data_IF_664789508396
#
_entry.id   IF_664789508396
#
_cell.length_a   1.000
_cell.length_b   1.000
_cell.length_c   1.000
_cell.angle_alpha   90.00
_cell.angle_beta   90.00
_cell.angle_gamma   90.00
#
_symmetry.space_group_name_H-M   'P 1'
#
loop_
_entity.id
_entity.type
_entity.pdbx_description
1 polymer ?
#
# COMPACT_ATOMS: atom_id res chain seq x y z
N UNK A 1 -8.57 -25.51 -19.87
CA UNK A 1 -9.24 -23.47 -19.19
C UNK A 1 -9.69 -24.29 -18.08
N UNK A 2 -9.21 -23.55 -17.09
CA UNK A 2 -9.92 -23.41 -15.77
C UNK A 2 -10.86 -22.48 -15.47
N UNK A 3 -11.66 -23.03 -14.94
CA UNK A 3 -13.58 -22.66 -14.83
C UNK A 3 -13.32 -21.56 -13.46
N UNK A 4 -13.35 -20.55 -13.63
CA UNK A 4 -13.90 -19.66 -12.08
C UNK A 4 -15.26 -19.69 -12.01
N UNK A 5 -15.30 -20.66 -10.64
CA UNK A 5 -16.51 -20.75 -10.84
C UNK A 5 -16.78 -19.12 -9.54
N UNK A 6 -17.95 -18.68 -10.20
CA UNK A 6 -18.00 -17.33 -9.69
C UNK A 6 -19.37 -17.95 -8.67
N UNK A 7 -18.91 -17.44 -7.04
CA UNK A 7 -19.69 -17.60 -5.88
C UNK A 7 -20.18 -16.52 -5.66
N UNK A 8 -21.78 -16.62 -5.66
CA UNK A 8 -22.33 -15.18 -5.62
C UNK A 8 -22.49 -15.22 -3.74
N UNK A 9 -22.33 -14.13 -3.64
CA UNK A 9 -22.22 -13.85 -1.90
C UNK A 9 -23.53 -13.40 -2.03
N UNK A 10 -23.92 -13.14 -0.69
CA UNK A 10 -25.41 -12.16 -0.15
C UNK A 10 -24.93 -10.63 0.26
N UNK A 11 -25.85 -9.48 -0.91
CA UNK A 11 -25.57 -8.27 -0.92
C UNK A 11 -24.69 -7.67 0.83
N UNK A 12 -25.62 -8.77 2.35
CA UNK A 12 -25.04 -8.31 2.83
C UNK A 12 -23.40 -8.56 3.32
N UNK A 13 -23.53 -9.83 2.72
CA UNK A 13 -21.83 -10.33 3.18
C UNK A 13 -20.94 -9.37 2.07
N UNK A 14 -21.47 -8.90 0.86
CA UNK A 14 -20.69 -8.16 -0.20
C UNK A 14 -20.48 -6.43 1.20
N UNK A 15 -21.36 -6.12 1.11
CA UNK A 15 -21.46 -4.87 1.97
C UNK A 15 -20.41 -4.87 2.88
N UNK A 16 -20.70 -5.69 4.03
CA UNK A 16 -19.66 -6.06 4.97
C UNK A 16 -18.23 -6.04 4.78
N UNK A 17 -17.79 -6.87 3.71
CA UNK A 17 -16.50 -7.57 3.44
C UNK A 17 -15.55 -5.71 2.28
N UNK A 18 -16.61 -5.20 1.93
CA UNK A 18 -16.18 -3.72 1.77
C UNK A 18 -16.06 -2.63 2.29
N UNK A 19 -14.66 -2.27 2.61
CA UNK A 19 -14.35 -0.80 3.29
C UNK A 19 -14.37 0.05 1.74
N UNK A 20 -15.34 0.55 1.89
CA UNK A 20 -15.43 2.23 0.66
C UNK A 20 -13.96 2.84 0.94
N UNK A 21 -13.49 3.28 0.52
CA UNK A 21 -12.40 4.35 0.14
C UNK A 21 -11.00 4.22 1.77
N UNK A 22 -11.13 2.78 1.81
CA UNK A 22 -10.13 2.28 3.27
C UNK A 22 -8.54 2.59 2.54
N UNK A 23 -8.36 2.89 0.91
CA UNK A 23 -7.24 3.28 0.16
C UNK A 23 -7.54 4.29 -0.55
N UNK A 24 -6.38 5.11 -0.77
CA UNK A 24 -6.39 6.45 -1.88
C UNK A 24 -6.08 5.20 -3.07
N UNK A 25 -7.02 5.37 -4.17
CA UNK A 25 -6.38 4.09 -5.84
C UNK A 25 -5.60 5.03 -6.59
N UNK A 26 -5.83 6.73 -6.30
CA UNK A 26 -5.54 7.58 -7.57
C UNK A 26 -4.14 8.25 -7.36
N UNK A 27 -3.55 7.44 -6.12
CA UNK A 27 -2.21 8.24 -5.24
C UNK A 27 -1.45 7.13 -5.51
N UNK A 28 0.06 6.97 -4.54
CA UNK A 28 1.08 6.17 -4.19
C UNK A 28 0.44 6.15 -2.69
N UNK A 29 0.07 4.63 -2.62
CA UNK A 29 -0.39 4.52 -1.46
C UNK A 29 0.73 4.04 -0.59
N UNK A 30 0.96 3.40 0.73
CA UNK A 30 1.32 2.73 1.86
C UNK A 30 0.35 1.36 2.40
N UNK A 31 0.70 -0.18 1.78
CA UNK A 31 -0.27 -0.45 1.80
C UNK A 31 0.55 -1.86 3.37
N UNK A 32 1.66 -1.68 3.74
CA UNK A 32 2.22 -2.44 4.19
C UNK A 32 3.26 -1.91 4.91
N UNK A 33 3.92 -2.36 6.05
CA UNK A 33 5.19 -2.42 6.57
C UNK A 33 5.40 -3.75 6.89
N UNK A 34 6.72 -4.20 6.87
CA UNK A 34 7.42 -5.74 7.42
C UNK A 34 8.24 -5.24 8.22
N UNK A 35 9.00 -6.50 9.05
CA UNK A 35 10.39 -6.36 9.99
C UNK A 35 10.93 -7.33 9.41
N UNK A 36 12.09 -7.28 8.97
CA UNK A 36 12.62 -9.15 8.95
C UNK A 36 13.84 -9.31 9.66
N UNK A 37 14.56 -10.07 9.42
CA UNK A 37 16.42 -9.73 9.76
C UNK A 37 16.97 -9.23 8.99
N UNK A 38 17.18 -8.70 7.92
CA UNK A 38 17.17 -7.34 7.33
C UNK A 38 17.14 -6.32 7.61
N UNK A 39 15.78 -5.47 8.31
CA UNK A 39 15.48 -4.63 8.44
C UNK A 39 14.04 -4.50 8.14
N UNK A 40 13.24 -3.00 8.37
CA UNK A 40 11.94 -2.83 7.95
C UNK A 40 12.11 -2.65 6.48
N UNK A 41 11.15 -2.56 5.97
CA UNK A 41 10.19 -3.17 4.48
C UNK A 41 9.31 -2.07 4.63
N UNK A 42 8.80 -1.40 3.27
CA UNK A 42 7.25 -0.82 2.99
C UNK A 42 6.87 -0.95 1.71
N UNK A 43 5.86 -1.68 1.51
CA UNK A 43 4.93 -1.31 0.06
C UNK A 43 4.39 -0.40 0.02
N UNK A 44 4.57 -0.23 -1.07
CA UNK A 44 4.05 1.20 -1.62
C UNK A 44 3.42 0.50 -2.68
N UNK A 45 1.92 0.83 -2.85
CA UNK A 45 1.30 0.79 -4.19
C UNK A 45 1.03 1.89 -5.29
N UNK A 46 1.79 2.27 -6.21
CA UNK A 46 1.59 2.73 -7.36
C UNK A 46 -0.16 2.83 -7.28
N UNK A 47 -0.79 4.72 -7.55
CA UNK A 47 -1.79 4.67 -8.89
C UNK A 47 -2.51 3.28 -10.06
N UNK A 48 -1.73 3.41 -10.45
CA UNK A 48 -1.68 2.29 -11.34
C UNK A 48 -1.66 0.65 -10.61
N UNK A 49 -1.69 0.66 -9.54
CA UNK A 49 -1.80 -0.79 -8.98
C UNK A 49 -0.63 -1.55 -8.86
N UNK A 50 0.28 -1.45 -9.55
CA UNK A 50 2.16 -1.51 -9.21
C UNK A 50 2.39 -1.88 -7.69
N UNK A 51 2.63 -2.79 -6.97
CA UNK A 51 3.55 -2.58 -5.68
C UNK A 51 5.12 -2.84 -5.91
N UNK A 52 5.76 -1.79 -4.81
CA UNK A 52 7.09 -1.78 -4.81
C UNK A 52 7.31 -2.06 -3.44
N UNK A 53 8.35 -2.80 -3.60
CA UNK A 53 8.99 -3.20 -1.54
C UNK A 53 10.16 -2.21 -1.58
N UNK A 54 10.12 -1.37 -0.75
CA UNK A 54 11.60 -1.15 -0.62
C UNK A 54 12.03 -0.77 1.28
N UNK A 55 13.40 -0.16 1.20
CA UNK A 55 13.97 -0.40 2.40
C UNK A 55 14.39 1.43 2.55
N UNK A 56 14.76 1.95 3.89
CA UNK A 56 15.04 3.42 3.87
C UNK A 56 16.53 3.48 3.11
N UNK A 57 16.14 4.51 2.66
CA UNK A 57 17.92 4.91 1.66
C UNK A 57 17.60 4.25 -0.04
N UNK A 58 16.51 3.86 -0.40
CA UNK A 58 16.53 3.00 -1.65
C UNK A 58 15.43 3.92 -2.50
N UNK A 59 16.10 3.66 -3.58
CA UNK A 59 15.39 4.87 -4.77
C UNK A 59 14.98 3.81 -5.52
N UNK A 60 13.34 4.17 -5.59
CA UNK A 60 12.24 3.51 -5.94
C UNK A 60 11.65 3.92 -7.53
N UNK A 61 10.81 3.67 -8.14
CA UNK A 61 10.70 3.87 -9.48
C UNK A 61 9.03 5.03 -9.18
N UNK A 62 8.46 4.86 -7.85
CA UNK A 62 7.55 5.86 -6.94
C UNK A 62 8.64 7.39 -6.02
N UNK A 63 9.63 7.37 -5.91
CA UNK A 63 10.20 7.94 -5.41
C UNK A 63 11.33 7.22 -4.36
N UNK A 64 12.27 8.04 -3.24
CA UNK A 64 13.14 7.66 -2.73
C UNK A 64 12.68 7.37 -0.88
N UNK A 65 12.69 6.65 -0.75
CA UNK A 65 12.30 5.85 0.37
C UNK A 65 13.30 6.27 1.18
N UNK A 66 12.78 7.40 2.30
CA UNK A 66 13.35 8.61 3.28
C UNK A 66 13.88 7.48 4.88
N UNK A 67 12.61 7.37 4.72
CA UNK A 67 12.54 6.77 6.81
C UNK A 67 11.02 5.81 6.53
N UNK A 68 11.17 4.98 7.19
CA UNK A 68 10.14 4.19 7.75
C UNK A 68 9.41 4.29 9.58
N UNK A 69 8.64 4.76 9.80
CA UNK A 69 8.25 4.95 11.18
C UNK A 69 7.43 3.28 11.51
N UNK A 70 6.15 3.64 12.50
CA UNK A 70 5.77 2.20 12.75
C UNK A 70 4.56 1.62 11.89
N UNK A 71 3.73 2.80 11.24
CA UNK A 71 2.77 3.20 10.39
C UNK A 71 2.58 4.05 9.45
N UNK A 72 3.98 4.75 8.96
CA UNK A 72 3.93 5.72 8.33
C UNK A 72 5.36 5.58 7.43
N UNK A 73 5.13 5.72 6.30
CA UNK A 73 6.75 6.30 5.57
C UNK A 73 6.98 7.30 5.47
N UNK A 74 8.06 7.80 4.90
CA UNK A 74 8.59 9.45 4.40
C UNK A 74 9.36 8.82 2.63
N UNK A 75 8.16 9.50 2.10
CA UNK A 75 8.76 9.46 0.13
C UNK A 75 9.44 10.70 0.09
N UNK A 76 9.97 10.73 -0.71
CA UNK A 76 10.66 11.81 -1.24
C UNK A 76 10.42 11.31 -3.02
N UNK A 77 9.51 12.43 -3.16
CA UNK A 77 8.82 12.50 -4.57
C UNK A 77 9.33 13.67 -5.38
N UNK A 78 9.07 13.87 -6.57
CA UNK A 78 9.09 14.99 -7.37
C UNK A 78 9.78 16.15 -6.54
N UNK A 79 11.06 16.15 -5.71
CA UNK A 79 11.65 17.18 -4.71
C UNK A 79 10.69 17.25 -3.22
N UNK A 80 9.50 16.68 -2.98
CA UNK A 80 8.61 17.53 -2.56
C UNK A 80 9.09 15.77 -0.71
N UNK A 81 9.15 16.05 0.38
CA UNK A 81 8.91 14.87 1.28
C UNK A 81 6.97 14.55 1.51
N UNK A 82 7.07 13.22 1.24
CA UNK A 82 6.02 13.48 1.56
C UNK A 82 5.61 12.22 2.65
N UNK A 83 4.58 11.88 3.65
CA UNK A 83 4.37 11.34 4.69
C UNK A 83 3.18 10.49 3.94
N UNK A 84 3.39 8.87 3.98
CA UNK A 84 2.38 7.78 3.37
C UNK A 84 1.60 7.04 5.25
N UNK A 85 0.59 7.10 5.45
CA UNK A 85 0.44 6.64 6.65
C UNK A 85 -0.28 5.17 5.65
N UNK A 86 -0.31 4.07 6.65
CA UNK A 86 -1.04 3.11 6.59
C UNK A 86 -2.28 3.23 6.51
N UNK A 87 -3.10 2.97 5.57
CA UNK A 87 -4.81 3.05 5.99
C UNK A 87 -5.60 2.14 7.24
N UNK A 88 -5.96 3.08 8.06
CA UNK A 88 -6.99 2.45 9.26
C UNK A 88 -8.17 1.65 8.29
N UNK A 89 -8.27 1.07 9.08
CA UNK A 89 -10.48 0.37 8.74
C UNK A 89 -11.12 1.48 9.63
N UNK A 90 -11.79 2.18 8.82
CA UNK A 90 -12.88 2.90 9.65
C UNK A 90 -13.79 1.66 10.06
#
# INVERSE_FOLDING_TARGET
MSSSEVQTTTPQTEAAATAPQALPLNETALIGISVDDAGPRAFLRSRAGRIVVAMPGERTALGDLMAIGENYVVLRAWGRDERLELPAAA
#
